data_IF_980626837581
#
_entry.id   IF_980626837581
#
_cell.length_a   1.000
_cell.length_b   1.000
_cell.length_c   1.000
_cell.angle_alpha   90.00
_cell.angle_beta   90.00
_cell.angle_gamma   90.00
#
_symmetry.space_group_name_H-M   'P 1'
#
loop_
_entity.id
_entity.type
_entity.pdbx_description
1 polymer ?
#
# COMPACT_ATOMS: atom_id res chain seq x y z
N UNK A 1 20.39 24.75 10.07
CA UNK A 1 21.36 25.29 8.81
C UNK A 1 21.67 26.91 8.92
N UNK A 2 22.78 27.11 8.92
CA UNK A 2 23.53 28.41 8.29
C UNK A 2 24.13 28.91 6.67
N UNK A 3 23.68 30.28 6.63
CA UNK A 3 24.12 30.41 4.70
C UNK A 3 25.45 30.62 4.92
N UNK A 4 25.51 30.11 3.97
CA UNK A 4 27.33 30.37 3.47
C UNK A 4 28.05 31.50 3.14
N UNK A 5 27.07 32.17 2.51
CA UNK A 5 27.04 33.52 2.34
C UNK A 5 26.96 34.69 3.36
N UNK A 6 26.28 34.88 4.73
CA UNK A 6 25.86 35.70 5.58
C UNK A 6 26.14 34.94 6.49
N UNK A 7 25.61 34.06 7.08
CA UNK A 7 25.78 33.06 8.87
C UNK A 7 24.44 32.86 9.13
N UNK A 8 23.28 33.61 8.64
CA UNK A 8 21.91 33.69 8.87
C UNK A 8 21.44 32.24 8.69
N UNK A 9 19.98 32.37 9.47
CA UNK A 9 19.25 30.66 8.82
C UNK A 9 18.76 30.60 7.26
N UNK A 10 18.85 29.85 7.39
CA UNK A 10 18.27 28.83 5.67
C UNK A 10 16.94 28.45 6.09
N UNK A 11 15.81 28.56 5.02
CA UNK A 11 14.62 27.45 5.12
C UNK A 11 15.26 26.38 4.00
N UNK A 12 14.46 25.57 4.33
CA UNK A 12 14.62 24.09 3.73
C UNK A 12 13.51 23.38 2.99
N UNK A 13 13.17 23.18 1.34
CA UNK A 13 11.87 22.96 0.54
C UNK A 13 12.29 21.61 0.02
N UNK A 14 11.37 20.46 -0.12
CA UNK A 14 11.49 19.62 -0.66
C UNK A 14 10.88 19.60 -1.77
N UNK A 15 11.17 19.35 -3.43
CA UNK A 15 10.61 19.10 -4.52
C UNK A 15 9.29 20.38 -4.69
N UNK A 16 8.98 20.25 -5.60
CA UNK A 16 7.55 20.90 -6.21
C UNK A 16 6.35 20.63 -6.02
N UNK A 17 6.35 19.14 -6.08
CA UNK A 17 5.51 17.80 -5.78
C UNK A 17 5.36 17.19 -4.49
N UNK A 18 5.91 18.14 -3.30
CA UNK A 18 5.66 17.19 -2.32
C UNK A 18 5.37 18.79 -1.37
N UNK A 19 4.56 18.38 -0.49
CA UNK A 19 3.90 19.40 0.46
C UNK A 19 4.98 20.39 1.56
N UNK A 20 4.82 21.16 1.68
CA UNK A 20 6.13 22.27 2.42
C UNK A 20 5.97 21.83 3.70
N UNK A 21 5.88 20.85 4.37
CA UNK A 21 6.18 20.08 5.89
C UNK A 21 6.87 18.35 5.40
N UNK A 22 6.83 18.33 4.12
CA UNK A 22 7.67 16.94 4.14
C UNK A 22 9.16 17.38 4.15
N UNK A 23 9.71 16.60 5.50
CA UNK A 23 11.38 16.11 5.60
C UNK A 23 11.63 16.01 4.55
N UNK A 24 13.32 16.17 4.43
CA UNK A 24 14.01 15.67 3.51
C UNK A 24 14.21 14.07 3.84
N UNK A 25 14.41 13.47 5.26
CA UNK A 25 13.98 12.25 5.76
C UNK A 25 12.99 11.64 5.29
N UNK A 26 11.49 12.16 5.23
CA UNK A 26 10.56 11.31 5.03
C UNK A 26 10.23 11.26 2.81
N UNK A 27 10.76 12.43 2.68
CA UNK A 27 10.97 12.35 0.93
C UNK A 27 11.92 11.08 0.51
N UNK A 28 13.39 10.88 1.33
CA UNK A 28 14.28 9.61 0.59
C UNK A 28 13.01 8.34 1.43
N UNK A 29 12.74 8.62 2.31
CA UNK A 29 12.55 6.93 2.62
C UNK A 29 10.93 6.52 1.84
N UNK A 30 9.96 7.44 1.58
CA UNK A 30 8.94 7.41 0.59
C UNK A 30 9.21 7.74 -1.37
N UNK A 31 10.70 7.48 -1.51
CA UNK A 31 11.40 8.05 -2.59
C UNK A 31 11.28 6.21 -3.43
N UNK A 32 11.14 6.22 -4.60
CA UNK A 32 10.33 5.43 -5.23
C UNK A 32 12.24 4.50 -6.51
N UNK A 33 12.15 3.70 -6.31
CA UNK A 33 13.79 3.36 -7.22
C UNK A 33 14.53 4.19 -7.88
N UNK A 34 15.20 5.21 -8.30
CA UNK A 34 15.92 6.07 -8.77
C UNK A 34 15.47 6.87 -9.36
N UNK A 35 14.18 7.44 -8.35
CA UNK A 35 13.73 9.04 -7.79
C UNK A 35 14.52 10.12 -7.71
N UNK A 36 14.10 10.93 -8.19
CA UNK A 36 15.44 12.07 -8.16
C UNK A 36 14.00 13.53 -7.30
N UNK A 37 14.67 13.04 -6.31
CA UNK A 37 14.13 14.32 -4.95
C UNK A 37 14.95 15.78 -5.23
N UNK A 38 14.76 17.27 -5.54
CA UNK A 38 15.09 18.05 -5.53
C UNK A 38 14.54 18.89 -3.88
N UNK A 39 15.81 18.86 -3.37
CA UNK A 39 16.10 20.43 -2.04
C UNK A 39 15.87 21.01 -2.57
N UNK A 40 15.49 22.48 -2.13
CA UNK A 40 16.29 23.77 -2.27
C UNK A 40 16.52 23.94 -0.74
N UNK A 41 17.34 25.55 -0.83
CA UNK A 41 18.26 26.22 0.41
C UNK A 41 17.52 27.75 -0.08
N UNK A 42 16.92 28.57 0.84
CA UNK A 42 17.21 29.72 0.84
C UNK A 42 17.62 30.48 2.21
N UNK A 43 18.28 31.63 2.12
CA UNK A 43 18.41 32.42 2.86
C UNK A 43 17.95 33.86 2.79
N UNK A 44 16.34 34.01 3.11
CA UNK A 44 16.03 35.45 3.12
C UNK A 44 16.48 36.70 3.52
N UNK A 45 17.74 36.36 4.20
CA UNK A 45 18.59 37.86 4.65
C UNK A 45 19.47 38.14 3.52
N UNK A 46 20.07 37.62 3.07
CA UNK A 46 20.98 37.73 1.69
C UNK A 46 20.69 37.47 -0.11
N UNK A 47 19.24 36.46 0.34
CA UNK A 47 18.93 36.14 -1.07
C UNK A 47 19.70 35.62 -1.55
N UNK A 48 20.63 34.62 -1.49
CA UNK A 48 21.33 33.18 -1.29
C UNK A 48 20.46 31.85 -1.79
N UNK A 49 20.66 31.16 -2.74
CA UNK A 49 19.46 30.60 -3.33
C UNK A 49 20.70 29.07 -3.84
N UNK A 50 20.27 27.87 -2.93
CA UNK A 50 20.65 26.79 -4.05
C UNK A 50 19.71 25.60 -4.02
N UNK A 51 19.26 24.90 -5.44
CA UNK A 51 19.18 23.65 -5.14
C UNK A 51 20.22 22.83 -5.49
N UNK A 52 19.84 21.60 -4.82
CA UNK A 52 20.36 20.19 -5.14
C UNK A 52 19.80 19.07 -5.50
N UNK A 53 19.68 17.66 -5.53
CA UNK A 53 18.97 16.48 -6.29
C UNK A 53 19.94 15.70 -5.42
N UNK A 54 18.82 14.85 -5.39
CA UNK A 54 18.70 13.42 -4.56
C UNK A 54 18.78 12.16 -5.19
N UNK A 55 19.59 11.72 -5.77
CA UNK A 55 18.52 10.30 -6.62
C UNK A 55 19.05 9.06 -5.59
N UNK A 56 17.82 8.49 -4.74
CA UNK A 56 18.23 6.60 -4.70
C UNK A 56 18.24 5.95 -5.29
N UNK A 57 19.28 5.65 -5.58
CA UNK A 57 19.68 4.40 -6.48
C UNK A 57 19.53 2.78 -6.06
N UNK A 58 19.24 2.86 -4.79
CA UNK A 58 18.72 1.83 -4.42
C UNK A 58 18.78 1.54 -3.08
N UNK A 59 17.54 1.34 -2.60
CA UNK A 59 17.18 1.39 -1.16
C UNK A 59 17.04 -0.65 -0.65
N UNK A 60 18.21 -0.73 -0.23
CA UNK A 60 17.98 -2.33 1.11
C UNK A 60 17.01 -2.55 1.68
N UNK A 61 15.56 -3.23 1.17
CA UNK A 61 14.46 -3.39 1.58
C UNK A 61 14.78 -4.70 3.06
N UNK A 62 15.72 -5.89 3.26
CA UNK A 62 16.41 -6.93 3.22
C UNK A 62 16.65 -6.50 4.18
N UNK A 63 17.49 -5.62 4.76
CA UNK A 63 18.04 -5.10 6.05
C UNK A 63 16.69 -4.43 7.15
N UNK A 64 15.19 -5.31 7.44
CA UNK A 64 14.65 -4.83 8.63
C UNK A 64 14.54 -5.60 9.66
N UNK A 65 13.79 -5.53 10.69
CA UNK A 65 13.28 -6.20 11.48
C UNK A 65 12.81 -7.68 10.75
N UNK A 66 13.54 -8.83 10.78
CA UNK A 66 12.71 -10.00 10.55
C UNK A 66 11.13 -10.14 10.62
N UNK A 67 10.98 -10.01 11.93
CA UNK A 67 9.82 -10.31 12.32
C UNK A 67 8.38 -9.08 11.42
N UNK A 68 9.22 -7.74 11.38
CA UNK A 68 8.40 -6.45 10.08
C UNK A 68 8.38 -7.36 8.84
N UNK A 69 9.15 -7.62 8.71
CA UNK A 69 9.62 -8.29 6.65
C UNK A 69 8.61 -9.15 6.75
N UNK A 70 8.10 -10.16 7.86
CA UNK A 70 7.47 -11.33 7.68
C UNK A 70 5.57 -11.12 8.13
N UNK A 71 5.80 -10.26 9.19
CA UNK A 71 4.41 -9.77 9.01
C UNK A 71 3.66 -8.73 7.60
N UNK A 72 4.73 -8.36 6.89
CA UNK A 72 4.73 -7.58 5.59
C UNK A 72 3.89 -8.74 4.90
N UNK A 73 4.71 -9.59 4.37
CA UNK A 73 4.43 -10.86 3.32
C UNK A 73 3.28 -11.68 3.29
N UNK A 74 2.47 -12.23 5.46
CA UNK A 74 1.53 -12.27 5.69
C UNK A 74 0.43 -11.49 5.43
N UNK A 75 0.99 -10.00 5.22
CA UNK A 75 -0.54 -8.79 5.12
C UNK A 75 -0.93 -9.37 3.50
N UNK A 76 -0.19 -8.98 2.93
CA UNK A 76 0.07 -9.30 1.26
C UNK A 76 -0.46 -10.80 1.05
N UNK A 77 0.00 -12.26 1.41
CA UNK A 77 -1.08 -13.02 1.23
C UNK A 77 -2.27 -13.10 1.48
N UNK A 78 -2.53 -12.73 3.12
CA UNK A 78 -4.12 -12.46 3.13
C UNK A 78 -4.51 -11.51 2.30
N UNK A 79 -4.10 -10.35 1.62
CA UNK A 79 -4.74 -9.17 0.98
C UNK A 79 -5.25 -10.14 -0.30
N UNK A 80 -4.51 -10.52 -1.17
CA UNK A 80 -4.38 -11.52 -2.27
C UNK A 80 -5.32 -12.86 -2.08
N UNK A 81 -5.60 -13.09 -0.40
CA UNK A 81 -6.85 -14.28 -0.73
C UNK A 81 -8.35 -13.40 -0.51
N UNK A 82 -8.50 -12.51 0.27
CA UNK A 82 -9.41 -11.49 -0.18
C UNK A 82 -9.92 -11.32 -0.88
N UNK A 83 -9.22 -10.62 -1.95
CA UNK A 83 -9.05 -10.21 -3.30
C UNK A 83 -9.72 -11.48 -4.08
N UNK A 84 -9.53 -13.04 -4.11
CA UNK A 84 -9.62 -14.05 -4.64
C UNK A 84 -11.31 -14.98 -4.15
N UNK A 85 -12.06 -13.83 -2.67
CA UNK A 85 -12.84 -14.03 -2.39
C UNK A 85 -14.29 -13.11 -2.85
N UNK A 86 -14.76 -13.73 -4.48
CA UNK A 86 -15.26 -13.32 -5.65
C UNK A 86 -16.74 -12.60 -4.98
N UNK A 87 -17.37 -12.50 -4.25
CA UNK A 87 -18.11 -12.35 -3.29
C UNK A 87 -18.93 -13.15 -2.43
N UNK A 88 -18.67 -12.84 -0.48
CA UNK A 88 -18.99 -13.80 0.17
C UNK A 88 -20.89 -14.06 -0.04
N UNK A 89 -21.27 -13.08 -0.59
CA UNK A 89 -22.72 -12.92 -0.83
C UNK A 89 -23.32 -13.53 -2.23
N UNK A 90 -22.38 -14.11 -3.13
CA UNK A 90 -22.83 -14.89 -4.31
C UNK A 90 -22.71 -16.83 -3.76
N UNK A 91 -21.86 -16.43 -2.79
CA UNK A 91 -21.64 -18.12 -2.26
C UNK A 91 -22.91 -18.17 -1.60
N UNK A 92 -23.65 -17.35 -1.08
CA UNK A 92 -24.91 -17.48 0.30
C UNK A 92 -26.37 -17.38 -0.83
N UNK A 93 -25.99 -17.01 -1.82
CA UNK A 93 -27.20 -16.89 -2.70
C UNK A 93 -27.34 -18.92 -3.72
N UNK A 94 -26.08 -18.39 -4.19
CA UNK A 94 -25.80 -20.08 -4.33
C UNK A 94 -26.21 -21.23 -3.21
N UNK A 95 -25.92 -21.09 -1.56
CA UNK A 95 -26.36 -22.42 -0.98
C UNK A 95 -27.45 -22.32 -1.05
N UNK A 96 -28.80 -20.61 -0.70
CA UNK A 96 -30.03 -20.77 -0.68
C UNK A 96 -30.88 -21.17 -1.59
N UNK A 97 -30.33 -20.62 -3.37
CA UNK A 97 -30.54 -21.42 -4.08
C UNK A 97 -30.40 -23.37 -4.28
N UNK A 98 -29.94 -24.12 -3.73
CA UNK A 98 -29.34 -25.22 -3.76
C UNK A 98 -30.59 -26.46 -2.66
N UNK A 99 -30.79 -25.11 -1.62
CA UNK A 99 -31.64 -25.36 -0.36
C UNK A 99 -32.91 -25.44 -1.10
N UNK A 100 -33.05 -24.27 -1.69
CA UNK A 100 -34.83 -23.99 -2.10
C UNK A 100 -34.92 -25.54 -3.40
N UNK A 101 -33.89 -26.07 -4.42
CA UNK A 101 -34.07 -26.53 -4.92
C UNK A 101 -34.59 -28.34 -4.43
N UNK A 102 -33.83 -28.32 -3.27
CA UNK A 102 -33.46 -29.88 -2.56
C UNK A 102 -35.23 -29.74 -1.94
N UNK A 103 -35.47 -28.27 -1.81
CA UNK A 103 -36.92 -28.70 -0.85
C UNK A 103 -37.90 -28.21 -1.93
N UNK A 104 -37.94 -28.40 -3.14
CA UNK A 104 -38.73 -28.47 -4.19
C UNK A 104 -39.04 -29.58 -4.97
N UNK A 105 -37.55 -30.47 -4.80
CA UNK A 105 -37.55 -31.85 -5.77
C UNK A 105 -38.54 -32.85 -4.94
N UNK A 106 -39.56 -33.37 -4.90
CA UNK A 106 -40.31 -33.99 -4.38
C UNK A 106 -39.31 -35.80 -4.77
N UNK A 107 -38.37 -36.15 -3.51
CA UNK A 107 -37.91 -37.50 -3.15
C UNK A 107 -39.00 -38.36 -4.39
N UNK A 108 -38.73 -39.08 -5.47
CA UNK A 108 -39.92 -40.15 -5.73
C UNK A 108 -39.20 -41.02 -4.86
N UNK A 109 -40.55 -41.34 -3.84
CA UNK A 109 -40.41 -42.59 -2.93
C UNK A 109 -40.80 -43.46 -3.83
N UNK A 110 -40.24 -44.02 -4.83
CA UNK A 110 -40.63 -45.35 -5.52
C UNK A 110 -40.87 -46.58 -4.28
N UNK A 111 -42.32 -46.19 -3.83
CA UNK A 111 -42.91 -47.43 -2.96
C UNK A 111 -43.15 -48.22 -4.21
N UNK A 112 -42.17 -49.21 -4.73
CA UNK A 112 -42.26 -50.51 -5.22
C UNK A 112 -42.58 -51.66 -4.28
N UNK A 113 -43.87 -51.47 -3.34
CA UNK A 113 -44.84 -52.47 -3.00
C UNK A 113 -45.30 -53.38 -3.85
N UNK A 114 -45.10 -54.75 -4.47
CA UNK A 114 -45.74 -55.27 -5.22
C UNK A 114 -45.37 -56.53 -4.88
N UNK A 115 -46.10 -57.67 -3.75
CA UNK A 115 -46.90 -58.42 -3.45
C UNK A 115 -46.73 -59.80 -4.53
N UNK A 116 -46.73 -60.99 -3.17
CA UNK A 116 -47.55 -62.42 -3.45
C UNK A 116 -45.54 -63.26 -3.49
#
# INVERSE_FOLDING_TARGET
>A
MDCPACGSPVTLEVGPDRPLSTSVSDAVLAAEEDEQIEVTRDCWDCGWHETRALRVTSIDTTAGDETAVERAALIDEITDELASIESVGTLEETLAAIRQQRATDPTTTDTDNATE
#
